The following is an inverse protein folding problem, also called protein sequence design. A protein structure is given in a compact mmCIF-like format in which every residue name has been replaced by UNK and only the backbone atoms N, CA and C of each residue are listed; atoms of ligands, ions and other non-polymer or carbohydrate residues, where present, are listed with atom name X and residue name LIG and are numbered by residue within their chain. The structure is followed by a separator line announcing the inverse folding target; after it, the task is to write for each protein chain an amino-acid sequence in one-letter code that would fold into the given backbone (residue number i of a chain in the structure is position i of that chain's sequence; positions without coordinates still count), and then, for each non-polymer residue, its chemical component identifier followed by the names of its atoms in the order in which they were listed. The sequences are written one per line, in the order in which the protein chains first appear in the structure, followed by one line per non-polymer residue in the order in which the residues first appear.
data_IF_791789433731
#
_entry.id   IF_791789433731
#
_cell.length_a   1.000
_cell.length_b   1.000
_cell.length_c   1.000
_cell.angle_alpha   90.00
_cell.angle_beta   90.00
_cell.angle_gamma   90.00
#
_symmetry.space_group_name_H-M   'P 1'
#
loop_
_entity.id
_entity.type
_entity.pdbx_description
1 polymer ?
#
# COMPACT_ATOMS: atom_id res chain seq x y z
N UNK A 1 -11.95 9.10 -11.68
CA UNK A 1 -12.92 8.54 -10.65
C UNK A 1 -12.47 7.50 -9.81
N UNK A 2 -11.71 8.00 -8.56
CA UNK A 2 -10.28 7.40 -7.90
C UNK A 2 -11.55 7.09 -6.65
N UNK A 3 -12.03 5.54 -7.08
CA UNK A 3 -12.45 4.28 -6.31
C UNK A 3 -11.30 4.35 -5.81
N UNK A 4 -11.73 3.11 -4.18
CA UNK A 4 -11.39 2.49 -3.28
C UNK A 4 -10.84 1.32 -4.25
N UNK A 5 -9.53 1.22 -3.64
CA UNK A 5 -8.86 0.08 -4.36
C UNK A 5 -9.07 -1.45 -4.19
N UNK A 6 -9.87 -2.77 -5.39
CA UNK A 6 -10.52 -3.61 -5.02
C UNK A 6 -10.12 -4.98 -3.68
N UNK A 7 -8.69 -4.38 -3.42
CA UNK A 7 -8.08 -5.38 -2.47
C UNK A 7 -8.84 -4.62 -1.12
N UNK A 8 -9.48 -3.67 -1.02
CA UNK A 8 -10.10 -3.22 0.56
C UNK A 8 -11.08 -3.69 0.25
N UNK A 9 -11.78 -4.22 -0.80
CA UNK A 9 -13.24 -5.00 -0.68
C UNK A 9 -13.28 -6.38 0.35
N UNK A 10 -12.21 -6.77 0.89
CA UNK A 10 -11.63 -8.13 1.40
C UNK A 10 -12.50 -7.44 2.90
N UNK A 11 -12.36 -8.70 3.89
CA UNK A 11 -12.40 -8.43 5.41
C UNK A 11 -11.65 -7.37 5.91
N UNK A 12 -11.83 -6.77 6.15
CA UNK A 12 -10.53 -5.69 6.91
C UNK A 12 -9.35 -6.24 8.07
N UNK A 13 -9.98 -7.27 9.08
CA UNK A 13 -8.74 -8.03 9.52
C UNK A 13 -7.29 -8.58 8.42
N UNK A 14 -7.96 -9.08 7.25
CA UNK A 14 -7.09 -9.73 6.64
C UNK A 14 -6.20 -8.18 5.69
N UNK A 15 -6.58 -6.70 6.06
CA UNK A 15 -5.51 -5.84 5.41
C UNK A 15 -4.45 -5.76 5.92
N UNK A 16 -3.45 -6.15 5.26
CA UNK A 16 -2.27 -5.60 5.31
C UNK A 16 -1.48 -4.75 4.22
N UNK A 17 -0.10 -3.95 4.51
CA UNK A 17 0.58 -3.44 3.48
C UNK A 17 1.29 -4.36 1.98
N UNK A 18 1.97 -5.65 2.74
CA UNK A 18 2.41 -6.14 2.00
C UNK A 18 1.61 -7.28 0.83
N UNK A 19 0.61 -7.54 1.24
CA UNK A 19 -0.53 -8.22 0.61
C UNK A 19 -1.01 -7.30 -0.63
N UNK A 20 -1.60 -5.97 -0.65
CA UNK A 20 -1.80 -4.65 -1.11
C UNK A 20 -0.68 -4.24 -2.13
N UNK A 21 0.49 -4.34 -1.68
CA UNK A 21 1.71 -4.31 -3.05
C UNK A 21 2.02 -5.47 -3.83
N UNK A 22 1.48 -7.02 -3.46
CA UNK A 22 1.58 -7.69 -4.30
C UNK A 22 0.32 -7.63 -5.44
N UNK A 23 -0.81 -7.43 -4.71
CA UNK A 23 -2.51 -7.40 -5.56
C UNK A 23 -1.78 -5.87 -6.70
N UNK A 24 -1.38 -4.75 -6.07
CA UNK A 24 -1.40 -3.85 -6.58
C UNK A 24 -0.46 -3.47 -7.89
N UNK A 25 -0.86 -3.39 -8.85
CA UNK A 25 -0.36 -4.02 -10.45
C UNK A 25 -0.20 -1.99 -10.80
N UNK A 26 -0.11 -1.00 -9.73
CA UNK A 26 0.36 0.47 -10.19
C UNK A 26 1.77 0.84 -9.95
N UNK A 27 2.46 0.43 -10.75
CA UNK A 27 3.72 1.13 -10.95
C UNK A 27 3.91 2.75 -11.15
N UNK A 28 4.72 3.12 -10.53
CA UNK A 28 5.95 2.81 -9.54
C UNK A 28 5.73 1.90 -8.19
N UNK A 29 6.53 2.18 -7.52
CA UNK A 29 6.10 1.53 -6.08
C UNK A 29 5.75 2.85 -5.68
N UNK A 30 6.08 3.96 -5.44
CA UNK A 30 5.72 5.07 -4.52
C UNK A 30 3.99 5.24 -5.36
N UNK A 31 3.59 5.03 -6.38
CA UNK A 31 2.02 5.01 -7.00
C UNK A 31 1.41 4.00 -5.78
N UNK A 32 2.01 3.17 -5.83
CA UNK A 32 1.45 1.82 -4.58
C UNK A 32 0.96 2.65 -3.48
N UNK A 33 2.05 2.85 -3.45
CA UNK A 33 2.37 3.39 -1.66
C UNK A 33 0.97 4.57 -1.07
N UNK A 34 1.57 5.03 -2.42
CA UNK A 34 0.27 6.46 -2.73
C UNK A 34 -1.38 5.71 -2.73
N UNK A 35 -1.43 5.25 -3.11
CA UNK A 35 -2.88 4.43 -3.65
C UNK A 35 -3.30 3.46 -2.35
N UNK A 36 -2.57 3.04 -1.60
CA UNK A 36 -2.73 2.38 -0.25
C UNK A 36 -2.87 3.48 0.71
N UNK A 37 -2.28 4.47 0.76
CA UNK A 37 -2.51 5.56 2.09
C UNK A 37 -3.61 6.34 1.72
N UNK A 38 -3.75 6.18 0.64
CA UNK A 38 -4.98 7.24 0.00
C UNK A 38 -6.57 6.31 -0.20
N UNK A 39 -6.24 4.61 -0.22
CA UNK A 39 -7.32 4.12 -0.24
C UNK A 39 -8.01 3.86 1.36
N UNK A 40 -6.82 3.96 2.58
CA UNK A 40 -7.40 3.48 3.87
C UNK A 40 -7.94 4.89 4.64
N UNK A 41 -7.31 6.15 3.89
CA UNK A 41 -8.02 7.75 4.24
C UNK A 41 -9.10 7.85 4.29
N UNK A 42 -9.55 7.68 2.70
CA UNK A 42 -10.41 7.58 2.06
C UNK A 42 -12.02 6.80 2.65
N UNK A 43 -11.40 5.39 3.13
CA UNK A 43 -11.98 4.65 4.13
C UNK A 43 -12.39 4.57 5.62
N UNK A 44 -11.27 5.67 6.43
CA UNK A 44 -11.25 6.06 7.27
C UNK A 44 -11.89 7.17 7.53
N UNK A 45 -12.33 8.47 6.55
CA UNK A 45 -12.69 9.33 6.44
C UNK A 45 -14.52 8.90 6.11
N UNK A 46 -14.99 8.34 5.60
CA UNK A 46 -16.31 7.93 4.80
C UNK A 46 -16.73 6.54 5.01
N UNK A 47 -16.21 5.25 5.85
CA UNK A 47 -17.13 4.17 6.42
C UNK A 47 -17.54 4.26 7.80
N UNK A 48 -17.91 3.53 8.50
CA UNK A 48 -18.17 3.30 9.94
C UNK A 48 -17.54 1.87 10.30
N UNK A 49 -17.69 1.90 11.98
CA UNK A 49 -16.88 0.53 12.03
C UNK A 49 -15.68 0.04 11.98
N UNK A 50 -16.04 -0.79 11.86
CA UNK A 50 -14.61 -2.29 11.91
C UNK A 50 -13.42 -1.55 10.75
N UNK A 51 -14.38 -1.01 9.69
CA UNK A 51 -13.55 -0.85 8.40
C UNK A 51 -12.54 0.81 8.76
N UNK A 52 -13.55 1.39 9.30
CA UNK A 52 -12.58 2.66 9.81
C UNK A 52 -11.50 2.06 11.25
N UNK A 53 -11.83 1.79 12.19
CA UNK A 53 -10.94 1.62 12.76
C UNK A 53 -9.54 0.88 12.63
N UNK A 54 -10.13 -0.14 11.97
CA UNK A 54 -8.50 -0.92 10.99
C UNK A 54 -7.77 0.06 9.99
N UNK A 55 -8.56 1.12 8.83
CA UNK A 55 -8.05 1.77 7.87
C UNK A 55 -7.31 2.53 9.13
N UNK A 56 -7.68 3.21 9.87
CA UNK A 56 -6.81 4.19 10.86
C UNK A 56 -5.63 3.43 11.38
N UNK A 57 -6.23 2.53 11.98
CA UNK A 57 -5.17 1.57 12.44
C UNK A 57 -3.83 1.15 11.78
N UNK A 58 -3.94 1.14 10.32
CA UNK A 58 -2.83 0.33 8.99
C UNK A 58 -2.17 2.14 8.66
N UNK A 59 -3.07 2.65 9.05
CA UNK A 59 -2.41 4.70 8.66
C UNK A 59 -1.07 4.39 9.65
N UNK A 60 -1.95 4.79 10.94
CA UNK A 60 -0.86 5.12 11.91
C UNK A 60 0.19 4.27 12.08
N UNK A 61 -0.04 2.88 12.30
CA UNK A 61 1.24 1.91 12.03
C UNK A 61 2.00 2.46 10.76
N UNK A 62 1.63 2.60 9.56
CA UNK A 62 2.70 3.23 8.29
C UNK A 62 3.49 3.99 8.74
N UNK A 63 2.74 5.38 9.06
CA UNK A 63 3.14 6.68 9.50
C UNK A 63 4.37 6.30 10.51
N UNK A 64 4.43 5.55 11.33
CA UNK A 64 5.29 5.48 12.88
C UNK A 64 6.43 4.38 12.08
N UNK A 65 6.30 3.54 11.02
CA UNK A 65 6.99 2.65 10.52
C UNK A 65 7.71 3.25 9.23
N UNK A 66 7.13 4.63 8.85
CA UNK A 66 7.97 4.98 7.82
C UNK A 66 9.10 6.27 8.78
N UNK A 67 8.82 6.85 10.18
CA UNK A 67 9.56 7.19 11.00
C UNK A 67 10.74 6.10 11.16
N UNK A 68 11.04 5.43 10.87
CA UNK A 68 12.13 4.11 11.40
C UNK A 68 12.73 3.75 10.04
N UNK A 69 14.10 4.51 9.79
CA UNK A 69 14.76 4.26 8.72
C UNK A 69 15.22 3.01 8.02
N UNK A 70 15.34 2.36 9.38
CA UNK A 70 15.68 0.32 8.79
C UNK A 70 14.25 -0.14 8.51
N UNK A 71 12.88 0.59 8.33
CA UNK A 71 11.80 -0.13 7.04
C UNK A 71 11.81 1.19 5.52
N UNK A 72 12.00 2.11 5.92
CA UNK A 72 12.59 2.95 4.95
C UNK A 72 13.64 2.50 3.67
N UNK A 73 14.46 1.57 4.14
CA UNK A 73 15.91 0.92 3.94
C UNK A 73 15.46 -0.47 2.95
N UNK A 74 14.46 -1.24 3.79
CA UNK A 74 13.80 -2.41 3.49
C UNK A 74 12.80 -2.57 2.43
N UNK A 75 11.91 -1.02 2.51
CA UNK A 75 11.07 -0.91 0.94
C UNK A 75 11.78 -0.27 0.23
N UNK A 76 13.06 0.25 0.22
CA UNK A 76 13.90 0.67 -1.25
C UNK A 76 14.17 -0.24 -1.69
N UNK A 77 14.68 -1.65 -0.66
CA UNK A 77 15.32 -2.96 -1.29
C UNK A 77 14.60 -3.67 -1.61
N UNK A 78 13.09 -3.78 -1.08
CA UNK A 78 11.90 -4.32 -1.90
C UNK A 78 11.51 -3.82 -3.11
N UNK A 79 11.56 -2.62 -3.79
CA UNK A 79 10.97 -2.08 -4.84
C UNK A 79 12.22 -2.27 -6.00
N UNK A 80 13.90 -2.27 -5.27
CA UNK A 80 14.81 -2.75 -6.38
C UNK A 80 14.77 -4.24 -6.69
N UNK A 81 14.48 -5.25 -5.51
CA UNK A 81 14.35 -6.85 -6.22
C UNK A 81 13.22 -6.68 -6.88
N UNK A 82 11.82 -5.84 -6.69
CA UNK A 82 10.90 -5.88 -7.92
C UNK A 82 10.51 -5.69 -9.04
N UNK A 83 11.56 -4.21 -9.28
CA UNK A 83 12.34 -3.84 -10.24
C UNK A 83 12.96 -4.29 -11.44
N UNK A 84 14.11 -5.77 -10.45
CA UNK A 84 14.80 -6.23 -11.04
C UNK A 84 14.33 -7.62 -11.53
N UNK A 85 13.19 -7.81 -11.01
CA UNK A 85 12.50 -9.10 -11.53
C UNK A 85 11.50 -8.95 -12.56
N UNK A 86 10.80 -7.39 -12.77
CA UNK A 86 10.27 -6.93 -14.06
C UNK A 86 11.17 -7.62 -15.66
N UNK A 87 10.81 -7.85 -16.28
CA UNK A 87 11.58 -8.25 -17.41
C UNK A 87 11.84 -7.27 -18.19
N UNK A 88 13.06 -6.46 -18.56
CA UNK A 88 13.47 -5.75 -18.87
C UNK A 88 13.20 -5.22 -20.11
N UNK A 89 12.19 -4.16 -20.45
CA UNK A 89 11.45 -3.90 -21.64
C UNK A 89 12.67 -3.71 -22.43
N UNK A 90 13.27 -4.12 -23.34
CA UNK A 90 14.23 -4.14 -24.40
C UNK A 90 13.27 -3.51 -25.61
N UNK A 91 13.58 -2.30 -25.82
CA UNK A 91 12.60 -1.53 -27.05
C UNK A 91 12.77 -0.01 -27.23
N UNK A 92 14.23 0.42 -27.16
CA UNK A 92 14.31 1.42 -28.43
C UNK A 92 15.63 0.67 -29.17
#
# INVERSE_FOLDING_TARGET
MSGIHEYFKKNPTNWNFIDFLNECDTEPFDAKVDKYTKGLEKIANNQQGERTERAQLLLICFKKASENLIFIESMKKWCERRLSRLPVIQGF
#
